data_IF_266790277969
#
_entry.id   IF_266790277969
#
_cell.length_a   1.000
_cell.length_b   1.000
_cell.length_c   1.000
_cell.angle_alpha   90.00
_cell.angle_beta   90.00
_cell.angle_gamma   90.00
#
_symmetry.space_group_name_H-M   'P 1'
#
loop_
_entity.id
_entity.type
_entity.pdbx_description
1 polymer ?
#
# COMPACT_ATOMS: atom_id res chain seq x y z
N UNK A 1 11.29 -0.95 0.12
CA UNK A 1 12.57 -0.09 -0.05
C UNK A 1 12.69 -0.06 1.49
N UNK A 2 14.05 -0.43 1.47
CA UNK A 2 14.44 0.05 3.29
C UNK A 2 15.10 1.27 3.69
N UNK A 3 14.37 1.18 4.90
CA UNK A 3 14.80 2.89 5.54
C UNK A 3 15.70 2.58 6.86
N UNK A 4 16.68 3.17 6.54
CA UNK A 4 17.30 3.14 8.06
C UNK A 4 17.73 4.47 8.67
N UNK A 5 17.29 4.34 10.04
CA UNK A 5 17.58 5.56 10.95
C UNK A 5 18.10 5.37 12.08
N UNK A 6 19.01 6.37 12.28
CA UNK A 6 20.02 6.78 13.62
C UNK A 6 19.08 7.08 14.65
N UNK A 7 18.99 6.07 15.78
CA UNK A 7 18.47 6.47 17.46
C UNK A 7 19.29 7.35 18.04
N UNK A 8 18.95 7.40 19.00
CA UNK A 8 19.64 8.87 19.99
C UNK A 8 20.87 8.03 20.37
N UNK A 9 21.22 6.88 20.54
CA UNK A 9 22.33 5.86 20.82
C UNK A 9 23.08 5.88 19.74
N UNK A 10 22.98 6.36 18.45
CA UNK A 10 23.86 5.75 17.49
C UNK A 10 23.32 4.17 16.96
N UNK A 11 22.52 3.79 17.45
CA UNK A 11 22.33 2.66 16.64
C UNK A 11 21.24 2.66 15.31
N UNK A 12 21.58 1.82 14.39
CA UNK A 12 21.24 1.76 12.93
C UNK A 12 19.67 0.78 13.13
N UNK A 13 18.43 1.14 12.60
CA UNK A 13 17.33 0.51 12.99
C UNK A 13 16.92 0.23 11.42
N UNK A 14 15.92 -0.43 10.80
CA UNK A 14 15.68 -0.79 10.01
C UNK A 14 13.70 -0.01 10.09
N UNK A 15 13.45 1.09 9.53
CA UNK A 15 11.66 1.25 9.61
C UNK A 15 11.00 0.28 8.64
N UNK A 16 10.05 -0.24 9.26
CA UNK A 16 9.20 -1.23 8.25
C UNK A 16 7.84 -0.11 8.22
N UNK A 17 7.16 -0.11 6.65
CA UNK A 17 6.31 0.95 6.58
C UNK A 17 5.13 0.43 5.51
N UNK A 18 4.35 0.66 5.30
CA UNK A 18 3.00 0.05 4.38
C UNK A 18 2.41 1.38 3.59
N UNK A 19 2.12 0.96 2.00
CA UNK A 19 2.05 1.91 1.38
C UNK A 19 0.46 1.00 0.73
N UNK A 20 -0.69 1.97 0.68
CA UNK A 20 -1.57 1.45 0.16
C UNK A 20 -2.16 1.81 -1.28
N UNK A 21 -1.98 1.15 -2.25
CA UNK A 21 -1.99 1.42 -3.72
C UNK A 21 -3.10 0.88 -4.19
N UNK A 22 -4.29 1.61 -5.15
CA UNK A 22 -5.27 1.61 -5.34
C UNK A 22 -5.27 1.80 -7.10
N UNK A 23 -6.47 1.78 -7.88
CA UNK A 23 -6.69 1.16 -9.42
C UNK A 23 -7.39 0.72 -9.80
N UNK A 24 -7.65 0.73 -11.42
CA UNK A 24 -8.18 -0.51 -12.15
C UNK A 24 -6.94 -1.15 -12.75
N UNK A 25 -7.48 -2.01 -12.52
CA UNK A 25 -5.99 -3.57 -13.37
C UNK A 25 -6.77 -4.06 -14.18
N UNK A 26 -6.33 -4.07 -15.15
CA UNK A 26 -6.45 -5.27 -16.59
C UNK A 26 -6.46 -6.81 -15.89
N UNK A 27 -6.26 -7.35 -14.94
CA UNK A 27 -6.36 -8.55 -14.02
C UNK A 27 -5.86 -8.50 -12.28
N UNK A 28 -7.32 -8.48 -12.34
CA UNK A 28 -7.72 -7.95 -10.81
C UNK A 28 -7.11 -8.55 -9.59
N UNK A 29 -6.33 -9.66 -10.04
CA UNK A 29 -5.33 -10.78 -8.93
C UNK A 29 -4.20 -10.71 -9.38
N UNK A 30 -3.45 -9.35 -10.39
CA UNK A 30 -1.87 -9.48 -10.60
C UNK A 30 -1.91 -7.87 -10.08
N UNK A 31 -1.24 -6.95 -9.25
CA UNK A 31 -1.03 -5.96 -9.29
C UNK A 31 -0.10 -5.58 -10.35
N UNK A 32 0.46 -6.14 -10.87
CA UNK A 32 1.48 -5.29 -11.62
C UNK A 32 0.74 -5.03 -13.19
N UNK A 33 -0.64 -5.04 -13.03
CA UNK A 33 -1.51 -4.88 -14.04
C UNK A 33 -2.68 -3.43 -13.71
N UNK A 34 -1.80 -3.08 -12.84
CA UNK A 34 -2.62 -1.65 -12.41
C UNK A 34 -2.56 -0.55 -13.53
N UNK A 35 -3.46 0.02 -13.86
CA UNK A 35 -3.73 1.22 -14.79
C UNK A 35 -2.87 2.45 -14.27
N UNK A 36 -1.65 3.00 -14.83
CA UNK A 36 -1.11 3.96 -14.08
C UNK A 36 -1.64 5.27 -14.41
N UNK A 37 -2.87 5.36 -14.94
CA UNK A 37 -3.50 6.35 -15.18
C UNK A 37 -4.51 6.81 -14.00
N UNK A 38 -4.46 5.45 -13.39
CA UNK A 38 -5.83 5.71 -11.91
C UNK A 38 -5.26 5.30 -11.01
N UNK A 39 -3.99 5.01 -10.68
CA UNK A 39 -3.13 3.90 -9.70
C UNK A 39 -3.54 5.85 -8.60
N UNK A 40 -3.28 5.76 -6.91
CA UNK A 40 -3.23 6.60 -6.47
C UNK A 40 -2.45 5.68 -5.44
N UNK A 41 -1.71 6.38 -4.43
CA UNK A 41 -0.90 5.64 -4.10
C UNK A 41 -1.44 6.72 -2.25
N UNK A 42 -1.27 5.97 -0.99
CA UNK A 42 -1.58 6.29 0.45
C UNK A 42 -0.44 5.98 1.51
N UNK A 43 -0.24 6.67 2.26
CA UNK A 43 1.05 6.28 3.50
C UNK A 43 1.79 7.42 3.21
N UNK A 44 2.92 6.93 3.53
CA UNK A 44 3.48 5.15 4.70
C UNK A 44 2.25 5.74 5.32
N UNK A 45 2.02 4.03 6.16
CA UNK A 45 1.50 3.83 7.19
C UNK A 45 2.86 3.20 8.09
N UNK A 46 2.94 3.78 9.32
CA UNK A 46 3.37 2.85 11.02
C UNK A 46 3.14 1.43 11.08
N UNK A 47 1.69 1.41 10.71
CA UNK A 47 0.76 0.38 10.98
C UNK A 47 0.31 -0.70 10.08
N UNK A 48 0.62 -1.91 9.78
CA UNK A 48 0.08 -3.11 9.17
C UNK A 48 -1.18 -2.88 9.10
N UNK A 49 -2.35 -2.62 9.87
CA UNK A 49 -3.68 -2.75 10.58
C UNK A 49 -4.21 -1.59 9.66
N UNK A 50 -3.56 -0.30 10.09
CA UNK A 50 -3.94 1.02 9.16
C UNK A 50 -4.20 0.95 7.88
N UNK A 51 -2.87 0.32 7.18
CA UNK A 51 -2.90 0.35 6.20
C UNK A 51 -4.09 -0.75 5.94
N UNK A 52 -3.96 -1.95 6.20
CA UNK A 52 -5.19 -3.10 5.85
C UNK A 52 -6.59 -2.45 5.66
N UNK A 53 -6.88 -1.66 6.86
CA UNK A 53 -7.76 -1.01 6.62
C UNK A 53 -8.60 0.23 5.89
N UNK A 54 -7.69 0.51 5.77
CA UNK A 54 -7.70 1.53 4.54
C UNK A 54 -8.15 0.91 2.85
N UNK A 55 -7.01 -0.26 2.75
CA UNK A 55 -7.25 -0.86 1.43
C UNK A 55 -8.82 -1.61 1.48
N UNK A 56 -9.07 -2.05 2.38
CA UNK A 56 -10.10 -2.94 2.77
C UNK A 56 -11.51 -1.92 2.64
N UNK A 57 -11.36 -0.43 2.86
CA UNK A 57 -12.61 0.62 2.61
C UNK A 57 -12.51 0.85 1.18
N UNK A 58 -11.41 0.84 0.66
CA UNK A 58 -11.24 1.11 -0.71
C UNK A 58 -11.49 0.48 -1.49
N UNK A 59 -11.36 -1.21 -1.50
CA UNK A 59 -12.39 -2.42 -1.97
C UNK A 59 -13.89 -2.25 -2.16
N UNK A 60 -14.13 -1.84 -0.90
CA UNK A 60 -16.00 -1.95 -0.31
C UNK A 60 -16.53 -0.78 -0.82
N UNK A 61 -15.59 0.25 -1.36
CA UNK A 61 -16.01 1.87 -1.90
C UNK A 61 -16.47 1.26 -2.99
N UNK A 62 -15.73 0.46 -3.95
CA UNK A 62 -15.65 0.37 -4.79
C UNK A 62 -16.03 -1.28 -5.61
N UNK A 63 -17.18 -1.95 -4.78
CA UNK A 63 -17.00 -3.06 -4.83
C UNK A 63 -18.08 -3.57 -6.16
N UNK A 64 -18.66 -2.33 -6.62
CA UNK A 64 -19.48 -2.25 -8.07
C UNK A 64 -18.19 -3.06 -9.40
N UNK A 65 -17.34 -3.02 -8.64
CA UNK A 65 -15.92 -2.70 -10.13
C UNK A 65 -14.94 -3.62 -9.50
N UNK A 66 -15.08 -4.84 -10.04
CA UNK A 66 -14.33 -5.86 -10.08
C UNK A 66 -13.00 -5.48 -10.56
N UNK A 67 -12.30 -4.69 -11.17
CA UNK A 67 -11.24 -4.38 -11.73
C UNK A 67 -10.42 -3.38 -10.10
N UNK A 68 -11.13 -3.14 -10.03
CA UNK A 68 -10.82 -1.64 -9.54
C UNK A 68 -10.36 -2.18 -7.62
N UNK A 69 -8.81 -2.72 -7.63
CA UNK A 69 -8.32 -3.42 -6.67
C UNK A 69 -7.45 -2.27 -5.66
N UNK A 70 -7.16 -2.78 -4.49
CA UNK A 70 -6.21 -2.19 -3.43
C UNK A 70 -5.18 -2.92 -2.57
N UNK A 71 -4.29 -2.69 -2.58
CA UNK A 71 -2.90 -3.70 -2.26
C UNK A 71 -2.70 -2.84 -0.82
N UNK A 72 -1.88 -3.78 0.02
CA UNK A 72 -1.02 -3.19 0.83
C UNK A 72 0.55 -3.65 0.73
N UNK A 73 1.07 -2.59 0.55
CA UNK A 73 2.62 -3.14 0.04
C UNK A 73 3.52 -2.72 1.01
N UNK A 74 4.34 -3.49 1.71
CA UNK A 74 5.31 -3.52 3.00
C UNK A 74 6.99 -2.83 2.17
N UNK A 75 7.07 -1.90 2.40
CA UNK A 75 8.20 -1.18 2.27
C UNK A 75 9.20 -1.46 3.45
N UNK A 76 10.57 -2.13 3.29
CA UNK A 76 11.53 -2.76 3.84
C UNK A 76 12.86 -2.75 3.79
#
# INVERSE_FOLDING_TARGET
MTHLKLLNNNYLTFVINYTVIEGLHKNPNEIETINKKTKKEYGPFIKKDEAETLAKSLIQKNIDDFYHRAWVIENN
#
